data_IF_574391094585
#
_entry.id   IF_574391094585
#
_cell.length_a   1.000
_cell.length_b   1.000
_cell.length_c   1.000
_cell.angle_alpha   90.00
_cell.angle_beta   90.00
_cell.angle_gamma   90.00
#
_symmetry.space_group_name_H-M   'P 1'
#
loop_
_entity.id
_entity.type
_entity.pdbx_description
1 polymer ?
#
# COMPACT_ATOMS: atom_id res chain seq x y z
N UNK A 1 -11.61 14.41 7.39
CA UNK A 1 -10.91 14.21 5.74
C UNK A 1 -10.40 15.49 5.49
N UNK A 2 -9.41 14.82 4.69
CA UNK A 2 -8.79 15.94 3.82
C UNK A 2 -8.99 15.55 2.19
N UNK A 3 -8.92 16.71 1.37
CA UNK A 3 -8.92 16.40 0.24
C UNK A 3 -7.27 16.20 -0.53
N UNK A 4 -7.42 16.07 -2.04
CA UNK A 4 -5.61 15.69 -2.89
C UNK A 4 -5.26 17.19 -2.85
N UNK A 5 -5.76 17.55 -3.57
CA UNK A 5 -5.80 19.25 -3.36
C UNK A 5 -5.04 19.83 -1.82
N UNK A 6 -5.97 19.75 -1.15
CA UNK A 6 -5.97 20.55 0.33
C UNK A 6 -4.30 19.92 0.93
N UNK A 7 -3.92 18.51 0.87
CA UNK A 7 -3.43 17.84 1.24
C UNK A 7 -1.88 17.98 0.21
N UNK A 8 -1.83 18.34 -1.42
CA UNK A 8 -0.36 19.05 -1.96
C UNK A 8 -0.77 20.22 -1.65
N UNK A 9 -1.25 21.32 -1.58
CA UNK A 9 -1.00 22.79 -1.18
C UNK A 9 -0.11 22.49 0.47
N UNK A 10 -0.44 21.73 1.25
CA UNK A 10 -0.05 21.61 2.76
C UNK A 10 1.46 20.92 2.37
N UNK A 11 1.59 20.51 1.91
CA UNK A 11 3.12 20.07 0.85
C UNK A 11 3.90 20.96 0.20
N UNK A 12 3.29 21.70 -0.61
CA UNK A 12 3.34 22.89 -0.82
C UNK A 12 4.56 24.17 -0.22
N UNK A 13 3.39 24.30 0.89
CA UNK A 13 3.67 25.18 2.14
C UNK A 13 4.66 24.60 2.72
N UNK A 14 5.41 23.46 2.55
CA UNK A 14 6.21 22.68 3.64
C UNK A 14 5.91 22.68 5.05
N UNK A 15 4.61 22.39 4.88
CA UNK A 15 3.75 21.94 6.62
C UNK A 15 4.62 19.89 6.54
N UNK A 16 4.83 19.83 8.24
CA UNK A 16 4.89 18.64 8.91
C UNK A 16 3.75 18.11 8.09
N UNK A 17 3.54 17.41 7.67
CA UNK A 17 2.31 16.27 7.41
C UNK A 17 2.95 14.95 7.41
N UNK A 18 1.99 14.07 8.53
CA UNK A 18 2.54 13.25 9.17
C UNK A 18 1.12 11.85 8.47
N UNK A 19 0.84 10.54 8.64
CA UNK A 19 0.37 9.78 8.52
C UNK A 19 0.29 8.46 9.00
N UNK A 20 -0.74 7.82 10.10
CA UNK A 20 -0.61 6.45 10.53
C UNK A 20 -1.75 5.86 9.80
N UNK A 21 -1.45 4.35 10.46
CA UNK A 21 -2.48 2.98 10.07
C UNK A 21 -4.03 3.69 10.86
N UNK A 22 -4.65 3.14 10.27
CA UNK A 22 -6.12 2.71 11.28
C UNK A 22 -5.86 2.65 12.25
N UNK A 23 -6.67 2.74 14.08
CA UNK A 23 -6.32 1.95 14.76
C UNK A 23 -7.39 0.51 14.77
N UNK A 24 -6.94 -0.68 15.57
CA UNK A 24 -7.18 -2.17 15.43
C UNK A 24 -8.76 -2.45 16.21
N UNK A 25 -8.91 -0.84 16.85
CA UNK A 25 -10.95 -1.07 16.95
C UNK A 25 -11.85 -1.21 15.94
N UNK A 26 -10.97 0.00 15.06
CA UNK A 26 -11.64 -0.19 13.50
C UNK A 26 -11.74 -0.95 12.61
N UNK A 27 -10.91 -2.21 12.91
CA UNK A 27 -10.79 -3.17 11.93
C UNK A 27 -12.00 -3.97 12.78
N UNK A 28 -11.86 -4.37 13.69
CA UNK A 28 -12.56 -5.46 14.66
C UNK A 28 -13.80 -5.10 14.48
N UNK A 29 -14.40 -3.48 14.47
CA UNK A 29 -15.62 -3.31 14.32
C UNK A 29 -16.50 -3.35 13.20
N UNK A 30 -15.38 -3.29 12.18
CA UNK A 30 -15.85 -3.43 10.77
C UNK A 30 -15.85 -4.86 10.29
N UNK A 31 -15.35 -5.67 10.90
CA UNK A 31 -14.75 -7.33 10.45
C UNK A 31 -16.40 -7.71 11.37
N UNK A 32 -16.81 -7.79 12.68
CA UNK A 32 -17.72 -7.56 13.07
C UNK A 32 -18.96 -7.56 12.54
N UNK A 33 -19.47 -6.19 11.75
CA UNK A 33 -20.16 -6.29 11.13
C UNK A 33 -20.64 -6.44 9.88
N UNK A 34 -19.65 -6.96 9.19
CA UNK A 34 -19.28 -7.33 7.60
C UNK A 34 -19.39 -8.94 7.76
N UNK A 35 -19.26 -9.65 9.02
CA UNK A 35 -19.30 -11.23 9.27
C UNK A 35 -20.78 -11.36 9.99
N UNK A 36 -21.39 -10.40 10.25
CA UNK A 36 -22.47 -10.76 11.02
C UNK A 36 -23.63 -11.65 10.72
N UNK A 37 -23.43 -11.96 9.29
CA UNK A 37 -24.81 -12.69 8.00
C UNK A 37 -23.89 -13.91 7.85
N UNK A 38 -22.44 -14.11 8.38
CA UNK A 38 -21.36 -15.61 8.24
C UNK A 38 -21.22 -15.30 6.56
N UNK A 39 -21.02 -14.40 5.97
CA UNK A 39 -19.94 -13.95 4.99
C UNK A 39 -17.96 -14.13 5.59
N UNK A 40 -17.88 -14.60 4.84
CA UNK A 40 -16.46 -14.73 4.25
C UNK A 40 -15.63 -13.01 4.28
N UNK A 41 -14.69 -12.89 4.61
CA UNK A 41 -13.85 -11.33 4.54
C UNK A 41 -12.56 -11.62 4.20
N UNK A 42 -12.48 -11.08 2.51
CA UNK A 42 -11.23 -10.92 2.15
C UNK A 42 -10.60 -8.91 2.52
N UNK A 43 -9.47 -9.59 3.34
CA UNK A 43 -8.71 -7.98 3.73
C UNK A 43 -8.02 -7.67 3.21
N UNK A 44 -7.79 -6.44 1.39
CA UNK A 44 -6.33 -6.97 1.24
C UNK A 44 -5.91 -5.05 1.72
N UNK A 45 -4.62 -5.26 1.92
CA UNK A 45 -3.77 -3.57 2.24
C UNK A 45 -2.95 -3.14 1.52
N UNK A 46 -2.33 -2.26 1.41
CA UNK A 46 -1.28 -1.75 0.53
C UNK A 46 -0.27 -2.55 1.73
N UNK A 47 0.95 -2.52 0.62
CA UNK A 47 2.13 -3.56 1.48
C UNK A 47 2.96 -3.19 2.95
N UNK A 48 3.20 -3.74 3.74
CA UNK A 48 3.24 -4.46 5.30
C UNK A 48 5.00 -3.57 5.39
N UNK A 49 5.68 -3.27 3.72
CA UNK A 49 6.79 -2.62 3.54
C UNK A 49 6.74 -1.42 4.04
N UNK A 50 5.76 -0.33 3.16
CA UNK A 50 5.55 0.67 3.98
C UNK A 50 4.47 1.04 4.75
N UNK A 51 3.58 0.11 5.56
CA UNK A 51 2.72 0.86 6.57
C UNK A 51 2.64 -0.41 6.98
N UNK A 52 2.02 -0.39 8.81
CA UNK A 52 1.48 -1.50 9.81
C UNK A 52 0.10 -1.77 9.57
N UNK A 53 -0.35 -1.02 8.44
CA UNK A 53 -2.08 -1.28 8.12
C UNK A 53 -2.32 -2.99 7.97
N UNK A 54 -1.29 -3.53 7.25
CA UNK A 54 -1.41 -4.61 6.94
C UNK A 54 -1.20 -5.64 8.64
N UNK A 55 -0.42 -5.38 9.02
CA UNK A 55 0.06 -6.25 10.63
C UNK A 55 -1.18 -5.76 11.81
N UNK A 56 -1.88 -4.69 11.63
CA UNK A 56 -3.25 -3.79 12.19
C UNK A 56 -4.18 -4.89 11.75
N UNK A 57 -4.67 -5.11 10.86
CA UNK A 57 -5.26 -5.79 9.64
C UNK A 57 -5.41 -7.10 10.00
N UNK A 58 -4.32 -7.48 9.93
CA UNK A 58 -4.00 -9.30 10.65
C UNK A 58 -4.50 -9.59 12.20
N UNK A 59 -3.87 -8.82 13.25
CA UNK A 59 -4.29 -8.79 14.53
C UNK A 59 -5.19 -8.31 14.51
N UNK A 60 -6.65 -7.95 13.93
CA UNK A 60 -7.77 -7.21 14.05
C UNK A 60 -8.35 -8.67 13.55
N UNK A 61 -7.94 -9.80 12.39
CA UNK A 61 -8.49 -10.78 12.34
C UNK A 61 -8.12 -11.88 13.31
N UNK A 62 -7.60 -12.22 14.01
CA UNK A 62 -7.30 -13.37 15.24
C UNK A 62 -8.25 -12.11 16.29
N UNK A 63 -8.77 -11.58 16.49
CA UNK A 63 -9.08 -10.74 17.31
C UNK A 63 -11.09 -10.73 17.63
N UNK A 64 -11.63 -10.53 16.24
CA UNK A 64 -13.03 -10.78 15.49
C UNK A 64 -13.68 -12.50 15.51
N UNK A 65 -14.34 -12.12 15.56
CA UNK A 65 -15.65 -13.97 15.53
C UNK A 65 -16.08 -14.08 14.17
N UNK A 66 -15.50 -13.32 13.34
CA UNK A 66 -15.74 -13.53 11.55
C UNK A 66 -14.64 -14.00 11.08
N UNK A 67 -14.92 -14.71 9.77
CA UNK A 67 -13.79 -15.73 8.96
C UNK A 67 -13.21 -14.37 8.52
N UNK A 68 -12.08 -13.84 8.47
CA UNK A 68 -11.72 -13.16 7.76
C UNK A 68 -10.11 -13.37 7.11
N UNK A 69 -9.55 -13.17 6.03
CA UNK A 69 -8.60 -13.64 4.95
C UNK A 69 -7.30 -12.18 4.84
N UNK A 70 -6.48 -11.93 5.21
CA UNK A 70 -5.98 -10.70 5.14
C UNK A 70 -5.03 -10.81 4.61
N UNK A 71 -4.52 -9.91 3.25
CA UNK A 71 -3.83 -10.16 2.38
C UNK A 71 -3.03 -8.64 2.52
N UNK A 72 -1.19 -8.90 2.34
CA UNK A 72 -0.44 -8.13 2.21
C UNK A 72 -0.44 -7.74 -0.07
N UNK A 73 -1.14 -6.83 0.01
CA UNK A 73 -0.89 -6.79 -1.48
C UNK A 73 0.54 -6.62 -2.30
N UNK A 74 1.81 -6.49 -1.71
CA UNK A 74 3.21 -6.41 -1.79
C UNK A 74 2.82 -5.08 -3.23
N UNK A 75 2.05 -4.40 -2.46
CA UNK A 75 1.77 -2.89 -3.74
C UNK A 75 1.67 -1.84 -3.06
N UNK A 76 1.31 -0.27 -3.99
CA UNK A 76 0.25 1.02 -3.17
C UNK A 76 -0.38 1.00 -4.43
N UNK A 77 -1.62 2.06 -3.98
CA UNK A 77 -2.29 2.73 -5.27
C UNK A 77 -2.92 1.91 -6.05
N UNK A 78 -2.27 2.14 -7.65
CA UNK A 78 -2.56 1.24 -8.56
C UNK A 78 -2.37 0.04 -8.84
N UNK A 79 -1.33 -0.68 -7.92
CA UNK A 79 -1.15 -2.06 -8.09
C UNK A 79 -1.71 -2.75 -6.78
N UNK A 80 -2.13 -2.14 -5.93
CA UNK A 80 -3.10 -2.85 -4.82
C UNK A 80 -4.52 -2.69 -5.65
N UNK A 81 -5.08 -1.68 -5.93
CA UNK A 81 -6.37 -1.41 -6.86
C UNK A 81 -6.45 -2.40 -8.25
N UNK A 82 -5.34 -3.01 -8.31
CA UNK A 82 -5.84 -4.03 -9.99
C UNK A 82 -5.94 -5.28 -8.95
N UNK A 83 -5.11 -5.38 -7.97
CA UNK A 83 -5.31 -6.72 -7.35
C UNK A 83 -7.34 -7.07 -6.68
N UNK A 84 -7.62 -5.28 -6.29
CA UNK A 84 -8.73 -5.82 -5.08
C UNK A 84 -10.01 -5.67 -6.67
N UNK A 85 -9.19 -4.91 -7.89
CA UNK A 85 -10.51 -5.67 -9.45
C UNK A 85 -10.40 -7.17 -9.54
N UNK A 86 -8.90 -7.43 -9.41
CA UNK A 86 -9.08 -8.96 -10.21
C UNK A 86 -10.18 -9.87 -8.62
N UNK A 87 -9.41 -9.70 -7.57
CA UNK A 87 -10.29 -10.18 -6.88
C UNK A 87 -12.35 -10.34 -6.80
N UNK A 88 -13.08 -8.73 -6.70
CA UNK A 88 -14.16 -8.69 -7.09
C UNK A 88 -14.53 -9.74 -8.65
N UNK A 89 -13.72 -9.52 -9.58
CA UNK A 89 -13.92 -10.03 -11.04
C UNK A 89 -13.93 -11.92 -10.59
N UNK A 90 -13.30 -12.27 -9.61
CA UNK A 90 -12.75 -14.04 -9.41
C UNK A 90 -14.34 -14.02 -8.41
N UNK A 91 -14.54 -13.17 -7.19
CA UNK A 91 -15.65 -13.65 -6.47
C UNK A 91 -17.19 -13.65 -7.29
N UNK A 92 -17.12 -12.71 -8.41
CA UNK A 92 -18.14 -12.52 -9.02
C UNK A 92 -18.79 -13.89 -10.11
N UNK A 93 -17.40 -14.77 -10.37
CA UNK A 93 -17.37 -16.04 -10.82
C UNK A 93 -17.88 -17.16 -9.89
N UNK A 94 -17.74 -16.90 -8.86
CA UNK A 94 -17.96 -18.07 -7.52
C UNK A 94 -16.37 -18.39 -6.66
N UNK A 95 -15.89 -17.59 -7.46
CA UNK A 95 -13.91 -18.98 -6.49
C UNK A 95 -14.24 -18.47 -5.35
N UNK A 96 -13.90 -19.93 -4.76
CA UNK A 96 -13.75 -19.43 -3.08
C UNK A 96 -12.54 -18.57 -2.82
N UNK A 97 -12.90 -18.24 -1.34
CA UNK A 97 -11.52 -17.57 -0.77
C UNK A 97 -10.39 -17.89 -0.90
N UNK A 98 -10.28 -19.74 -0.96
CA UNK A 98 -8.85 -20.17 -1.41
C UNK A 98 -8.24 -19.86 -2.10
N UNK A 99 -9.07 -20.09 -3.31
CA UNK A 99 -8.94 -20.38 -4.66
C UNK A 99 -8.81 -18.79 -4.98
N UNK A 100 -8.84 -17.47 -4.84
CA UNK A 100 -8.77 -16.27 -4.71
C UNK A 100 -7.67 -15.86 -4.15
N UNK A 101 -7.57 -16.39 -3.15
CA UNK A 101 -5.84 -16.22 -2.48
C UNK A 101 -4.35 -16.68 -3.16
N UNK A 102 -4.64 -18.07 -3.92
CA UNK A 102 -3.94 -19.06 -4.74
C UNK A 102 -3.71 -17.73 -6.12
N UNK A 103 -4.40 -17.54 -6.85
CA UNK A 103 -4.87 -16.39 -7.60
C UNK A 103 -4.15 -15.24 -7.61
N UNK A 104 -4.06 -14.66 -6.59
CA UNK A 104 -3.71 -13.46 -6.02
C UNK A 104 -2.47 -13.74 -5.95
N UNK A 105 -1.86 -14.83 -5.20
CA UNK A 105 -0.03 -14.93 -5.16
C UNK A 105 0.37 -15.27 -6.63
N UNK A 106 -0.25 -15.55 -7.61
CA UNK A 106 0.18 -15.54 -9.01
C UNK A 106 0.05 -14.06 -9.59
N UNK A 107 -0.83 -13.87 -9.54
CA UNK A 107 -1.09 -12.13 -10.05
C UNK A 107 0.07 -11.45 -9.36
N UNK A 108 0.48 -11.56 -8.26
CA UNK A 108 1.30 -10.84 -7.93
C UNK A 108 3.04 -10.72 -8.54
N UNK A 109 2.97 -11.91 -8.62
CA UNK A 109 4.61 -12.30 -9.48
C UNK A 109 4.54 -11.33 -10.68
N UNK A 110 3.45 -10.85 -11.45
CA UNK A 110 3.23 -10.21 -12.15
C UNK A 110 3.23 -8.99 -12.57
N UNK A 111 2.52 -8.65 -11.15
CA UNK A 111 2.54 -6.89 -11.62
C UNK A 111 4.41 -5.82 -11.19
N UNK A 112 4.14 -5.37 -11.30
CA UNK A 112 5.72 -3.83 -11.97
C UNK A 112 5.03 -2.84 -11.30
N UNK A 113 5.59 -1.86 -10.44
CA UNK A 113 4.70 -0.42 -10.52
C UNK A 113 5.95 0.17 -10.04
N UNK A 114 6.03 1.14 -11.03
CA UNK A 114 7.21 2.00 -11.23
C UNK A 114 6.83 3.60 -10.80
N UNK A 115 7.61 4.43 -9.95
CA UNK A 115 6.87 5.77 -9.23
C UNK A 115 7.62 6.89 -9.92
N UNK A 116 7.63 7.94 -9.98
CA UNK A 116 8.83 8.49 -10.10
C UNK A 116 8.40 9.52 -8.73
N UNK A 117 9.38 9.66 -8.54
CA UNK A 117 9.54 10.30 -6.61
C UNK A 117 9.83 12.39 -6.87
N UNK A 118 9.05 13.19 -6.63
CA UNK A 118 8.99 14.60 -6.55
C UNK A 118 9.86 14.83 -5.36
N UNK A 119 9.61 14.19 -3.66
CA UNK A 119 9.88 14.56 -2.98
C UNK A 119 10.79 13.59 -2.39
N UNK A 120 12.11 13.19 -2.58
CA UNK A 120 12.79 11.72 -1.81
C UNK A 120 12.80 12.13 -0.63
N UNK A 121 12.80 13.73 0.26
CA UNK A 121 13.52 14.01 1.70
C UNK A 121 12.25 13.55 2.10
N UNK A 122 10.93 13.46 1.89
CA UNK A 122 9.34 12.88 2.40
C UNK A 122 9.56 11.81 2.77
N UNK A 123 9.87 10.86 1.89
CA UNK A 123 9.81 9.24 2.07
C UNK A 123 11.21 9.02 3.04
N UNK A 124 12.16 9.80 2.82
CA UNK A 124 13.32 9.48 4.17
C UNK A 124 12.85 9.19 5.12
N UNK A 125 11.93 11.30 5.37
CA UNK A 125 11.86 11.77 6.86
C UNK A 125 10.34 10.82 7.59
N UNK A 126 10.14 9.95 6.52
CA UNK A 126 9.37 9.04 6.82
C UNK A 126 9.19 7.60 7.20
N UNK A 127 11.17 7.30 6.75
CA UNK A 127 11.44 5.90 6.98
C UNK A 127 10.55 5.31 6.19
N UNK A 128 10.13 5.18 4.88
CA UNK A 128 9.54 4.60 4.11
C UNK A 128 10.74 3.90 2.90
N UNK A 129 12.12 4.93 2.85
CA UNK A 129 13.25 4.53 2.24
C UNK A 129 14.31 4.62 2.88
N UNK A 130 14.82 3.66 2.96
CA UNK A 130 16.17 3.75 3.66
C UNK A 130 17.07 4.41 3.94
N UNK A 131 17.41 5.44 4.37
CA UNK A 131 19.28 6.25 4.66
C UNK A 131 19.93 5.80 3.71
N UNK A 132 20.47 5.38 2.58
CA UNK A 132 21.06 5.06 1.72
C UNK A 132 21.96 6.12 1.95
N UNK A 133 23.12 6.45 2.11
CA UNK A 133 23.77 7.60 2.50
C UNK A 133 25.00 8.24 1.38
N UNK A 134 24.38 7.67 0.29
CA UNK A 134 25.00 8.47 -1.01
C UNK A 134 23.71 9.46 -1.95
N UNK A 135 22.58 9.37 -1.70
CA UNK A 135 21.51 9.72 -2.14
C UNK A 135 21.43 11.27 -1.99
N UNK A 136 21.34 12.10 -0.72
CA UNK A 136 21.00 12.75 0.22
C UNK A 136 21.86 13.91 -0.26
N UNK A 137 23.11 14.11 -0.78
CA UNK A 137 24.14 15.08 -1.02
C UNK A 137 23.94 15.69 -2.26
N UNK A 138 23.29 14.86 -3.60
CA UNK A 138 23.29 15.22 -5.06
C UNK A 138 21.60 15.44 -5.19
N UNK A 139 21.04 15.88 -4.90
CA UNK A 139 19.43 15.57 -4.90
C UNK A 139 19.06 16.85 -5.58
N UNK A 140 19.45 17.88 -5.35
CA UNK A 140 18.63 19.34 -5.64
C UNK A 140 18.05 19.10 -7.16
N UNK A 141 18.27 18.49 -8.54
CA UNK A 141 18.30 18.34 -9.73
C UNK A 141 17.60 17.19 -10.16
N UNK A 142 17.66 16.22 -9.64
CA UNK A 142 17.55 14.51 -10.35
C UNK A 142 16.11 14.22 -9.72
N UNK A 143 14.93 13.51 -10.40
CA UNK A 143 13.86 12.93 -10.32
C UNK A 143 14.12 11.62 -10.23
N UNK A 144 14.31 10.63 -8.76
CA UNK A 144 14.85 9.52 -9.24
C UNK A 144 13.33 8.47 -9.45
N UNK A 145 13.33 7.39 -10.10
CA UNK A 145 12.79 6.52 -9.91
C UNK A 145 12.52 5.14 -8.94
N UNK A 146 11.33 5.03 -8.96
CA UNK A 146 11.33 3.62 -7.97
C UNK A 146 10.56 2.71 -8.34
N UNK A 147 10.83 1.48 -7.94
CA UNK A 147 9.63 0.27 -7.62
C UNK A 147 9.26 -0.43 -6.58
N UNK A 148 8.31 -1.33 -7.01
CA UNK A 148 8.62 -2.02 -5.47
C UNK A 148 8.90 -3.52 -5.42
N UNK A 149 10.02 -3.78 -4.78
CA UNK A 149 10.80 -4.78 -4.91
C UNK A 149 10.58 -5.37 -3.25
N UNK A 150 9.82 -6.65 -3.18
CA UNK A 150 9.40 -7.03 -2.42
C UNK A 150 8.91 -6.18 -1.10
N UNK A 151 7.62 -5.38 -1.38
CA UNK A 151 6.85 -4.47 -0.86
C UNK A 151 7.68 -3.47 -0.02
N UNK A 152 9.14 -3.25 -0.70
CA UNK A 152 10.04 -2.15 0.00
C UNK A 152 10.19 -0.96 -1.39
N UNK A 153 9.86 0.15 -0.77
CA UNK A 153 10.71 0.87 -2.53
C UNK A 153 12.06 0.90 -2.36
N UNK A 154 12.67 0.50 -3.28
CA UNK A 154 13.71 0.06 -4.28
C UNK A 154 14.15 1.36 -5.19
N UNK A 155 15.24 2.32 -5.46
CA UNK A 155 15.62 2.77 -5.87
C UNK A 155 15.81 2.82 -7.40
N UNK A 156 15.91 2.47 -8.82
CA UNK A 156 16.03 1.97 -9.84
C UNK A 156 16.97 3.03 -10.72
N UNK A 157 16.58 3.90 -10.91
CA UNK A 157 17.48 4.67 -11.81
C UNK A 157 17.22 6.71 -11.11
N UNK A 158 18.12 7.65 -12.17
CA UNK A 158 18.27 9.07 -11.71
C UNK A 158 18.46 9.71 -12.88
N UNK A 159 16.89 10.23 -13.14
CA UNK A 159 16.93 11.11 -14.43
C UNK A 159 17.06 12.57 -13.87
N UNK A 160 17.88 13.40 -14.84
CA UNK A 160 17.65 14.54 -14.67
C UNK A 160 16.68 15.47 -15.58
N UNK A 161 16.02 15.12 -16.13
CA UNK A 161 15.07 15.71 -17.11
C UNK A 161 13.84 14.70 -17.13
N UNK A 162 12.57 15.25 -17.27
CA UNK A 162 11.12 14.60 -17.02
C UNK A 162 11.03 14.29 -18.89
N UNK A 163 11.81 14.55 -19.26
CA UNK A 163 11.15 14.42 -21.05
C UNK A 163 12.15 13.46 -21.74
N UNK A 164 11.24 12.30 -22.32
CA UNK A 164 12.00 11.17 -23.09
C UNK A 164 13.46 11.49 -24.07
#
# INVERSE_FOLDING_TARGET
DISSEEYIQKLEENADTKTSQPAIGKFIELYDELGEDGSEIISIHMTSGLSGTYQTALQASEMTDSKVTVIDSKSISFGLGYQVQHIVDWNNTGLSTNEIVENIVELQKNIKLYVVIGQLNQLIKGGRISKTKGLIGNMMKIKPIGTLEDGKIELIHNSRTQNA
#
